data_IF_137458323613
#
_entry.id   IF_137458323613
#
_cell.length_a   1.000
_cell.length_b   1.000
_cell.length_c   1.000
_cell.angle_alpha   90.00
_cell.angle_beta   90.00
_cell.angle_gamma   90.00
#
_symmetry.space_group_name_H-M   'P 1'
#
loop_
_entity.id
_entity.type
_entity.pdbx_description
1 polymer ?
#
# COMPACT_ATOMS: atom_id res chain seq x y z
N UNK A 1 21.20 -13.60 10.23
CA UNK A 1 20.32 -12.98 9.80
C UNK A 1 19.69 -13.31 8.42
N UNK A 2 18.83 -14.05 7.87
CA UNK A 2 18.73 -14.09 6.55
C UNK A 2 18.05 -13.32 6.16
N UNK A 3 18.23 -12.43 5.17
CA UNK A 3 17.72 -11.55 4.50
C UNK A 3 16.54 -11.75 3.58
N UNK A 4 15.26 -10.95 4.42
CA UNK A 4 14.46 -11.14 3.52
C UNK A 4 13.88 -10.37 2.82
N UNK A 5 14.31 -10.75 1.54
CA UNK A 5 13.84 -9.84 0.42
C UNK A 5 12.24 -9.26 0.88
N UNK A 6 12.56 -8.07 0.31
CA UNK A 6 11.85 -7.15 0.45
C UNK A 6 10.75 -6.77 -0.93
N UNK A 7 9.60 -6.52 -0.97
CA UNK A 7 9.74 -5.75 -2.31
C UNK A 7 8.40 -4.66 -1.87
N UNK A 8 9.23 -3.81 -2.48
CA UNK A 8 8.40 -2.48 -2.21
C UNK A 8 7.77 -1.71 -3.25
N UNK A 9 6.31 -1.09 -3.17
CA UNK A 9 5.91 -0.76 -4.19
C UNK A 9 5.30 0.85 -3.67
N UNK A 10 5.46 1.96 -3.74
CA UNK A 10 5.23 3.18 -3.55
C UNK A 10 4.36 3.53 -4.45
N UNK A 11 3.17 4.22 -3.96
CA UNK A 11 2.30 5.00 -5.18
C UNK A 11 1.90 6.59 -4.56
N UNK A 12 2.13 7.54 -4.94
CA UNK A 12 1.68 8.79 -5.21
C UNK A 12 0.13 9.21 -5.03
N UNK A 13 0.08 9.75 -4.31
CA UNK A 13 -1.19 10.68 -3.92
C UNK A 13 -1.23 11.90 -4.81
N UNK A 14 -2.38 12.18 -5.92
CA UNK A 14 -2.29 13.63 -5.91
C UNK A 14 -3.56 14.37 -5.94
N UNK A 15 -3.58 15.52 -6.31
CA UNK A 15 -4.94 16.35 -6.27
C UNK A 15 -4.49 17.95 -7.21
N UNK A 16 -5.45 17.10 -8.47
CA UNK A 16 -4.42 17.86 -9.96
C UNK A 16 -2.78 17.34 -9.83
N UNK A 17 -1.79 18.90 -10.34
CA UNK A 17 -0.30 18.09 -10.42
C UNK A 17 0.20 18.07 -9.44
N UNK A 18 -0.14 18.16 -8.17
CA UNK A 18 0.32 17.92 -6.54
C UNK A 18 0.55 17.14 -5.89
N UNK A 19 1.57 16.38 -5.34
CA UNK A 19 1.68 15.03 -4.67
C UNK A 19 1.42 15.74 -3.16
N UNK A 20 0.42 15.01 -2.75
CA UNK A 20 -1.09 15.24 -1.47
C UNK A 20 -0.32 14.50 -0.36
N UNK A 21 0.19 13.35 -0.80
CA UNK A 21 0.79 12.01 0.02
C UNK A 21 1.15 10.90 -0.90
N UNK A 22 1.62 9.82 -0.40
CA UNK A 22 2.14 8.52 -0.67
C UNK A 22 2.14 7.42 -0.02
N UNK A 23 1.50 6.02 -0.62
CA UNK A 23 0.99 4.81 -0.23
C UNK A 23 2.59 3.70 -0.72
N UNK A 24 2.90 2.89 0.91
CA UNK A 24 4.08 2.19 0.35
C UNK A 24 3.55 0.93 0.67
N UNK A 25 3.47 0.25 0.00
CA UNK A 25 2.68 -1.47 0.68
C UNK A 25 4.99 -2.20 0.21
N UNK A 26 4.88 -3.09 1.50
CA UNK A 26 6.22 -3.80 1.86
C UNK A 26 5.71 -5.09 1.61
N UNK A 27 6.00 -5.89 0.77
CA UNK A 27 6.17 -7.46 1.51
C UNK A 27 7.18 -8.01 1.45
N UNK A 28 7.22 -8.79 2.37
CA UNK A 28 8.29 -9.84 2.77
C UNK A 28 8.05 -11.17 2.35
N UNK A 29 8.87 -12.02 1.89
CA UNK A 29 8.55 -13.51 1.49
C UNK A 29 8.37 -14.61 2.59
N UNK A 30 8.39 -13.88 3.54
CA UNK A 30 7.89 -14.74 4.97
C UNK A 30 6.52 -14.71 4.95
N UNK A 31 5.28 -14.23 3.77
CA UNK A 31 4.10 -13.84 4.05
C UNK A 31 3.87 -12.76 4.66
N UNK A 32 4.51 -11.92 5.25
CA UNK A 32 4.67 -10.40 6.14
C UNK A 32 4.25 -9.11 5.07
N UNK A 33 3.44 -8.93 5.30
CA UNK A 33 3.16 -7.32 4.87
C UNK A 33 3.20 -5.77 6.02
N UNK A 34 4.01 -4.62 5.14
CA UNK A 34 3.06 -3.91 6.23
C UNK A 34 3.37 -2.69 4.79
N UNK A 35 1.80 -1.81 5.29
CA UNK A 35 1.33 -0.60 4.74
C UNK A 35 1.86 0.51 5.12
N UNK A 36 2.38 1.46 4.57
CA UNK A 36 2.81 2.91 5.62
C UNK A 36 2.53 3.75 4.34
N UNK A 37 1.38 4.68 4.95
CA UNK A 37 0.76 6.17 4.25
C UNK A 37 1.52 7.63 4.65
N UNK A 38 2.19 8.28 4.08
CA UNK A 38 2.26 9.31 4.52
C UNK A 38 1.44 10.63 4.15
N UNK A 39 1.20 11.51 4.82
CA UNK A 39 0.90 12.61 3.86
C UNK A 39 1.67 14.06 3.71
N UNK A 40 2.13 14.21 2.73
CA UNK A 40 3.01 16.04 2.25
C UNK A 40 2.62 17.15 2.39
N UNK A 41 0.71 16.94 2.05
CA UNK A 41 0.66 18.19 2.16
C UNK A 41 -0.67 17.89 2.73
N UNK A 42 -0.93 18.17 4.11
CA UNK A 42 -2.04 18.20 5.19
C UNK A 42 -3.20 19.01 4.66
N UNK A 43 -3.47 20.41 4.83
CA UNK A 43 -4.14 21.28 4.21
C UNK A 43 -5.53 20.53 3.10
N UNK A 44 -4.59 19.98 1.57
CA UNK A 44 -4.87 19.41 0.53
C UNK A 44 -5.39 18.28 0.70
N UNK A 45 -4.65 16.84 1.32
CA UNK A 45 -5.11 15.93 1.56
C UNK A 45 -6.32 15.72 2.26
N UNK A 46 -6.49 16.66 3.36
CA UNK A 46 -7.77 16.61 4.23
C UNK A 46 -9.23 17.51 4.02
N UNK A 47 -8.71 18.19 3.04
CA UNK A 47 -9.68 18.93 2.16
C UNK A 47 -10.26 18.61 0.44
N UNK A 48 -9.70 17.21 0.48
CA UNK A 48 -10.19 16.74 -0.89
C UNK A 48 -10.46 15.46 -0.76
N UNK A 49 -11.85 15.49 -1.13
CA UNK A 49 -12.30 14.12 -1.54
C UNK A 49 -11.39 13.03 -2.30
N UNK A 50 -10.97 13.32 -3.43
CA UNK A 50 -10.67 12.93 -4.08
C UNK A 50 -9.35 12.08 -3.16
N UNK A 51 -8.47 12.87 -2.87
CA UNK A 51 -7.20 12.54 -2.22
C UNK A 51 -7.97 11.26 -1.48
N UNK A 52 -8.80 11.33 -0.41
CA UNK A 52 -9.05 10.37 0.83
C UNK A 52 -9.82 8.79 0.21
N UNK A 53 -10.23 9.39 -1.06
CA UNK A 53 -10.67 7.87 -1.90
C UNK A 53 -9.79 7.42 -2.20
N UNK A 54 -8.50 7.96 -2.77
CA UNK A 54 -7.28 7.61 -3.57
C UNK A 54 -6.57 6.60 -2.08
N UNK A 55 -6.45 6.97 -1.41
CA UNK A 55 -5.81 6.22 -0.14
C UNK A 55 -6.92 5.12 -0.28
N UNK A 56 -8.43 4.91 0.11
CA UNK A 56 -9.10 4.41 0.75
C UNK A 56 -9.46 3.12 -0.62
N UNK A 57 -8.91 3.12 -1.48
CA UNK A 57 -8.47 2.16 -2.96
C UNK A 57 -7.64 1.63 -2.43
N UNK A 58 -6.56 2.68 -2.54
CA UNK A 58 -5.10 1.98 -2.47
C UNK A 58 -4.91 0.84 -0.82
N UNK A 59 -5.58 0.95 0.02
CA UNK A 59 -5.63 0.44 1.23
C UNK A 59 -6.45 -0.79 0.87
N UNK A 60 -7.59 -0.94 0.08
CA UNK A 60 -8.61 -1.67 -0.12
C UNK A 60 -8.02 -2.88 -1.30
N UNK A 61 -6.96 -2.63 -1.90
CA UNK A 61 -6.07 -3.13 -2.93
C UNK A 61 -4.84 -3.80 -2.25
N UNK A 62 -4.13 -3.00 -1.07
CA UNK A 62 -3.19 -4.26 -0.48
C UNK A 62 -4.02 -5.02 0.36
N UNK A 63 -5.26 -5.06 0.60
CA UNK A 63 -6.16 -5.67 1.59
C UNK A 63 -6.51 -6.93 0.28
N UNK A 64 -6.75 -6.71 -0.75
CA UNK A 64 -6.84 -7.59 -1.41
C UNK A 64 -4.92 -8.56 -2.11
N UNK A 65 -4.17 -7.87 -1.73
CA UNK A 65 -3.21 -8.52 -2.28
C UNK A 65 -3.09 -9.22 -1.21
N UNK A 66 -3.04 -8.68 0.21
CA UNK A 66 -2.50 -9.53 1.33
C UNK A 66 -3.36 -11.03 1.11
N UNK A 67 -4.77 -10.85 0.63
CA UNK A 67 -5.66 -12.23 0.82
C UNK A 67 -4.91 -13.14 0.11
N UNK A 68 -5.17 -12.42 -1.44
CA UNK A 68 -4.13 -13.56 -2.39
C UNK A 68 -2.76 -14.27 -2.03
N UNK A 69 -1.57 -13.65 -1.38
CA UNK A 69 -0.43 -13.98 -0.80
C UNK A 69 -0.67 -15.16 -0.14
N UNK A 70 -1.47 -14.77 0.90
CA UNK A 70 -2.41 -16.21 1.62
C UNK A 70 -2.73 -17.22 0.75
N UNK A 71 -3.94 -16.94 -0.22
CA UNK A 71 -4.49 -17.96 -0.86
C UNK A 71 -3.46 -18.95 -1.57
N UNK A 72 -1.70 -17.91 -2.18
CA UNK A 72 -0.74 -18.46 -2.97
C UNK A 72 -0.28 -19.78 -2.00
N UNK A 73 0.01 -18.68 -0.96
CA UNK A 73 0.99 -20.03 0.21
C UNK A 73 0.11 -20.66 0.53
N UNK A 74 -1.20 -21.23 0.77
CA UNK A 74 -1.91 -22.65 1.26
C UNK A 74 -1.90 -23.26 -0.36
N UNK A 75 -2.13 -23.12 -1.29
CA UNK A 75 -2.05 -23.33 -2.38
C UNK A 75 -0.62 -24.29 -2.71
N UNK A 76 0.46 -23.72 -2.16
CA UNK A 76 1.70 -24.20 -2.00
C UNK A 76 2.11 -25.39 -1.35
N UNK A 77 1.06 -25.73 -0.03
CA UNK A 77 1.12 -26.76 0.62
C UNK A 77 0.87 -27.89 0.40
N UNK A 78 -0.08 -27.83 -0.87
CA UNK A 78 -0.97 -29.37 -1.46
C UNK A 78 0.56 -29.78 -2.36
#
# INVERSE_FOLDING_TARGET
MEKVNTTNTTTDIYVGDKNVGNFTLTTFNNGTMNASFMINDVPTFHGSPEASQDLANLVSSAVNQSKALLADFEASKN
#
